data_IF_006135392733
#
_entry.id   IF_006135392733
#
_cell.length_a   1.000
_cell.length_b   1.000
_cell.length_c   1.000
_cell.angle_alpha   90.00
_cell.angle_beta   90.00
_cell.angle_gamma   90.00
#
_symmetry.space_group_name_H-M   'P 1'
#
loop_
_entity.id
_entity.type
_entity.pdbx_description
1 polymer ?
#
# COMPACT_ATOMS: atom_id res chain seq x y z
N UNK A 1 -12.58 17.30 2.03
CA UNK A 1 -12.20 15.46 1.51
C UNK A 1 -10.86 15.36 2.91
N UNK A 2 -10.86 14.73 3.36
CA UNK A 2 -10.18 14.36 4.45
C UNK A 2 -8.96 13.47 3.96
N UNK A 3 -8.07 14.18 4.06
CA UNK A 3 -6.45 13.51 3.20
C UNK A 3 -6.06 12.77 4.70
N UNK A 4 -6.55 11.42 4.26
CA UNK A 4 -6.50 10.06 5.34
C UNK A 4 -5.12 10.01 4.76
N UNK A 5 -4.16 10.35 5.51
CA UNK A 5 -2.32 9.98 5.30
C UNK A 5 -2.52 8.31 5.39
N UNK A 6 -1.98 7.65 4.60
CA UNK A 6 -1.02 6.45 4.85
C UNK A 6 -0.14 6.55 5.42
N UNK A 7 0.49 6.10 6.39
CA UNK A 7 1.67 6.38 7.57
C UNK A 7 3.16 6.92 6.34
N UNK A 8 3.50 7.70 6.61
CA UNK A 8 4.43 8.54 5.81
C UNK A 8 5.81 6.97 5.38
N UNK A 9 5.78 6.14 6.27
CA UNK A 9 6.81 5.04 6.41
C UNK A 9 6.42 3.73 5.35
N UNK A 10 5.03 4.03 5.27
CA UNK A 10 4.47 2.79 3.99
C UNK A 10 4.75 3.34 2.62
N UNK A 11 4.44 4.61 2.87
CA UNK A 11 4.12 5.49 1.46
C UNK A 11 5.80 5.50 0.86
N UNK A 12 6.90 5.65 2.13
CA UNK A 12 8.21 5.63 1.62
C UNK A 12 8.34 3.99 1.15
N UNK A 13 8.11 2.97 1.79
CA UNK A 13 8.54 1.72 1.35
C UNK A 13 7.55 1.37 -0.12
N UNK A 14 6.34 1.90 -0.52
CA UNK A 14 5.62 1.81 -1.50
C UNK A 14 6.00 2.59 -2.71
N UNK A 15 6.99 3.90 -2.65
CA UNK A 15 7.76 4.25 -3.47
C UNK A 15 9.08 3.77 -3.59
N UNK A 16 10.15 3.33 -2.55
CA UNK A 16 11.01 2.37 -3.08
C UNK A 16 10.84 1.62 -3.71
N UNK A 17 9.62 0.82 -3.72
CA UNK A 17 9.19 -0.64 -4.30
C UNK A 17 8.51 -0.03 -6.34
N UNK A 18 7.98 0.94 -5.85
CA UNK A 18 7.34 1.60 -7.43
C UNK A 18 8.79 2.09 -8.27
N UNK A 19 8.98 2.80 -7.29
CA UNK A 19 10.77 3.63 -8.27
C UNK A 19 9.89 5.36 -8.56
N UNK A 20 8.76 5.16 -8.43
CA UNK A 20 8.07 6.19 -8.91
C UNK A 20 6.67 7.06 -8.12
N UNK A 21 6.71 8.29 -7.47
CA UNK A 21 5.64 8.67 -6.58
C UNK A 21 4.04 8.96 -7.30
N UNK A 22 4.01 8.78 -8.66
CA UNK A 22 2.43 8.82 -9.28
C UNK A 22 2.36 6.93 -9.54
N UNK A 23 3.48 6.06 -9.40
CA UNK A 23 2.92 4.89 -9.38
C UNK A 23 2.64 4.53 -8.05
N UNK A 24 3.36 4.74 -7.07
CA UNK A 24 2.94 4.43 -5.63
C UNK A 24 1.77 5.32 -5.73
N UNK A 25 1.51 6.21 -5.55
CA UNK A 25 0.11 7.11 -5.60
C UNK A 25 -0.74 5.98 -5.83
N UNK A 26 -0.95 5.84 -7.48
CA UNK A 26 -1.94 5.26 -8.11
C UNK A 26 -2.04 3.59 -6.91
N UNK A 27 -0.97 3.13 -6.95
CA UNK A 27 -1.23 1.83 -6.30
C UNK A 27 -1.69 1.71 -4.78
N UNK A 28 -1.38 2.88 -4.13
CA UNK A 28 -2.08 3.18 -2.95
C UNK A 28 -3.20 3.66 -2.56
N UNK A 29 -4.05 4.01 -4.30
CA UNK A 29 -5.46 4.27 -4.27
C UNK A 29 -6.15 3.56 -5.57
N UNK A 30 -5.70 2.14 -6.16
CA UNK A 30 -6.22 1.58 -6.67
C UNK A 30 -6.70 0.17 -6.24
N UNK A 31 -7.56 -0.21 -6.23
CA UNK A 31 -8.06 -1.91 -5.50
C UNK A 31 -7.27 -2.89 -5.57
N UNK A 32 -6.79 -3.31 -4.62
CA UNK A 32 -6.26 -4.36 -4.78
C UNK A 32 -6.64 -6.09 -4.62
N UNK A 33 -6.56 -6.83 -5.33
CA UNK A 33 -7.03 -7.91 -5.47
C UNK A 33 -6.57 -8.68 -4.22
N UNK A 34 -5.25 -8.87 -3.99
CA UNK A 34 -4.71 -9.39 -2.35
C UNK A 34 -4.98 -8.94 -1.53
N UNK A 35 -5.57 -8.06 -1.39
CA UNK A 35 -6.59 -6.93 -0.41
C UNK A 35 -8.16 -7.45 -0.17
N UNK A 36 -8.80 -8.27 -1.07
CA UNK A 36 -9.87 -8.24 -0.93
C UNK A 36 -10.59 -7.11 -1.81
N UNK A 37 -10.43 -6.53 -3.00
CA UNK A 37 -10.59 -5.86 -3.54
C UNK A 37 -10.76 -4.31 -3.03
N UNK A 38 -10.04 -4.11 -1.86
CA UNK A 38 -10.13 -2.39 -1.38
C UNK A 38 -8.79 -2.34 -1.38
N UNK A 39 -8.22 -0.65 -1.80
CA UNK A 39 -7.41 -0.15 -1.67
C UNK A 39 -6.36 0.16 -0.21
N UNK A 40 -5.27 -0.20 -0.56
CA UNK A 40 -4.08 0.07 0.68
C UNK A 40 -4.55 1.29 1.10
N UNK A 41 -4.46 2.87 0.65
CA UNK A 41 -5.16 3.66 1.34
C UNK A 41 -6.36 3.50 2.47
N UNK A 42 -7.05 2.78 1.56
CA UNK A 42 -8.42 2.70 2.60
C UNK A 42 -7.78 1.68 3.87
N UNK A 43 -7.20 0.58 3.49
CA UNK A 43 -7.07 0.04 4.57
C UNK A 43 -6.43 0.23 5.81
N UNK A 44 -5.37 1.47 5.54
CA UNK A 44 -4.51 1.87 6.67
C UNK A 44 -5.22 3.05 7.75
N UNK A 45 -6.71 2.89 7.48
CA UNK A 45 -7.43 3.37 9.23
C UNK A 45 -7.42 3.00 10.23
N UNK A 46 -6.78 1.16 9.63
CA UNK A 46 -6.92 1.15 10.91
C UNK A 46 -5.34 0.15 11.17
N UNK A 47 -4.68 -0.21 11.95
CA UNK A 47 -3.59 -0.90 12.69
C UNK A 47 -3.52 -2.47 11.81
N UNK A 48 -4.42 -2.97 11.85
CA UNK A 48 -4.53 -4.34 11.10
C UNK A 48 -4.22 -3.93 9.47
N UNK A 49 -5.06 -3.10 9.06
CA UNK A 49 -5.05 -2.51 7.64
C UNK A 49 -3.40 -2.38 7.83
N UNK A 50 -3.51 -1.39 7.95
CA UNK A 50 -1.13 -1.10 8.09
C UNK A 50 -0.47 -2.29 8.25
N UNK A 51 -0.66 -3.02 8.73
CA UNK A 51 -0.26 -4.26 8.59
C UNK A 51 -0.25 -4.86 7.65
N UNK A 52 -1.39 -5.72 7.33
CA UNK A 52 -1.71 -6.27 5.77
C UNK A 52 -0.86 -5.76 4.75
N UNK A 53 -1.23 -4.13 4.36
CA UNK A 53 -0.50 -3.70 3.22
C UNK A 53 0.68 -3.90 3.39
N UNK A 54 1.27 -3.31 4.82
CA UNK A 54 2.92 -3.69 5.03
C UNK A 54 3.31 -5.24 4.56
N UNK A 55 2.80 -6.09 5.02
CA UNK A 55 3.04 -7.62 4.87
C UNK A 55 2.60 -7.74 3.01
N UNK A 56 2.33 -7.31 2.66
CA UNK A 56 1.77 -7.13 0.84
C UNK A 56 3.14 -6.69 0.32
N UNK A 57 3.36 -5.71 0.73
CA UNK A 57 4.44 -4.63 0.19
C UNK A 57 5.84 -5.36 0.35
N UNK A 58 6.01 -6.30 1.52
CA UNK A 58 6.86 -7.03 2.01
C UNK A 58 6.89 -8.65 1.17
N UNK A 59 6.48 -8.64 0.36
CA UNK A 59 6.06 -9.86 -0.63
C UNK A 59 6.09 -9.83 -1.63
N UNK A 60 5.40 -8.18 -2.46
CA UNK A 60 5.76 -8.21 -3.67
C UNK A 60 7.36 -7.30 -3.77
N UNK A 61 8.45 -7.44 -2.53
CA UNK A 61 9.65 -6.36 -2.35
C UNK A 61 10.53 -8.43 -2.82
N UNK A 62 10.14 -9.64 -2.36
CA UNK A 62 10.85 -10.19 -2.08
C UNK A 62 10.52 -11.15 -3.59
N UNK A 63 9.67 -10.72 -4.45
CA UNK A 63 9.69 -11.59 -5.28
C UNK A 63 8.43 -12.62 -5.14
N UNK A 64 8.15 -12.56 -4.11
CA UNK A 64 6.64 -13.91 -4.44
C UNK A 64 5.45 -13.16 -5.14
N UNK A 65 4.78 -14.46 -5.62
CA UNK A 65 4.20 -13.95 -6.75
C UNK A 65 2.50 -13.69 -5.33
N UNK A 66 1.91 -13.18 -6.00
CA UNK A 66 0.52 -13.05 -5.24
C UNK A 66 -0.42 -13.80 -6.23
#
# INVERSE_FOLDING_TARGET
>A
MDKQQVPDALYDDALAYFGDRERADDWLHTENIALGLVSPASLCKSEAGRAEVKELLRRLKAGDSI
#
